data_IF_173843376819
#
_entry.id   IF_173843376819
#
_cell.length_a   1.000
_cell.length_b   1.000
_cell.length_c   1.000
_cell.angle_alpha   90.00
_cell.angle_beta   90.00
_cell.angle_gamma   90.00
#
_symmetry.space_group_name_H-M   'P 1'
#
loop_
_entity.id
_entity.type
_entity.pdbx_description
1 polymer ?
#
# COMPACT_ATOMS: atom_id res chain seq x y z
N UNK A 1 43.28 -21.10 -27.93
CA UNK A 1 42.65 -20.22 -26.40
C UNK A 1 42.75 -21.56 -25.73
N UNK A 2 43.49 -20.82 -24.68
CA UNK A 2 43.81 -22.00 -23.66
C UNK A 2 43.02 -22.30 -22.43
N UNK A 3 42.85 -23.27 -22.08
CA UNK A 3 41.65 -23.29 -20.84
C UNK A 3 42.04 -22.81 -19.56
N UNK A 4 43.39 -22.80 -19.14
CA UNK A 4 44.32 -22.51 -18.07
C UNK A 4 43.79 -20.80 -17.67
N UNK A 5 43.35 -20.24 -18.85
CA UNK A 5 43.35 -18.64 -19.01
C UNK A 5 41.90 -18.50 -18.93
N UNK A 6 41.06 -18.75 -19.19
CA UNK A 6 39.47 -19.26 -18.72
C UNK A 6 38.89 -19.32 -17.40
N UNK A 7 40.03 -20.49 -16.77
CA UNK A 7 39.70 -20.87 -14.99
C UNK A 7 40.44 -19.86 -14.50
N UNK A 8 41.70 -19.07 -14.84
CA UNK A 8 42.20 -18.63 -14.09
C UNK A 8 41.35 -16.89 -13.72
N UNK A 9 40.92 -16.36 -15.05
CA UNK A 9 39.45 -15.71 -15.02
C UNK A 9 38.78 -15.80 -13.76
N UNK A 10 37.80 -16.66 -13.95
CA UNK A 10 36.87 -17.08 -13.08
C UNK A 10 37.14 -17.25 -12.06
N UNK A 11 38.16 -18.08 -11.36
CA UNK A 11 38.58 -17.89 -9.68
C UNK A 11 38.82 -16.50 -9.36
N UNK A 12 39.58 -15.60 -10.39
CA UNK A 12 39.44 -14.20 -9.95
C UNK A 12 38.25 -13.49 -9.51
N UNK A 13 37.77 -13.49 -10.55
CA UNK A 13 35.95 -12.91 -10.63
C UNK A 13 35.22 -13.61 -9.26
N UNK A 14 35.27 -14.73 -8.94
CA UNK A 14 34.62 -15.37 -7.95
C UNK A 14 35.30 -14.95 -6.37
N UNK A 15 36.36 -14.78 -6.84
CA UNK A 15 37.66 -13.98 -5.26
C UNK A 15 36.88 -12.42 -5.27
N UNK A 16 37.10 -11.63 -6.13
CA UNK A 16 36.24 -10.25 -5.74
C UNK A 16 35.17 -10.19 -6.03
N UNK A 17 33.42 -11.28 -6.14
CA UNK A 17 32.44 -11.46 -5.57
C UNK A 17 32.17 -11.76 -4.29
N UNK A 18 33.17 -12.59 -3.47
CA UNK A 18 32.96 -13.00 -2.32
C UNK A 18 33.51 -11.96 -1.22
N UNK A 19 34.61 -11.42 -1.61
CA UNK A 19 35.20 -10.55 -1.21
C UNK A 19 34.10 -9.16 -0.55
N UNK A 20 33.61 -8.31 -2.06
CA UNK A 20 32.63 -7.39 -2.57
C UNK A 20 31.28 -8.48 -1.36
N UNK A 21 30.68 -8.90 -1.51
CA UNK A 21 29.25 -9.44 -0.68
C UNK A 21 30.06 -9.54 0.80
N UNK A 22 31.02 -9.96 1.07
CA UNK A 22 31.15 -10.27 2.77
C UNK A 22 31.32 -8.97 3.42
N UNK A 23 32.36 -7.87 2.40
CA UNK A 23 32.45 -6.38 2.93
C UNK A 23 30.83 -5.53 2.85
N UNK A 24 29.93 -6.20 2.48
CA UNK A 24 28.23 -5.47 2.28
C UNK A 24 27.47 -5.84 2.89
N UNK A 25 27.62 -7.62 3.51
CA UNK A 25 27.25 -7.90 4.57
C UNK A 25 27.41 -7.22 5.69
N UNK A 26 28.86 -6.83 6.00
CA UNK A 26 29.13 -6.81 6.89
C UNK A 26 28.84 -5.32 7.68
N UNK A 27 28.62 -4.56 6.35
CA UNK A 27 27.30 -3.22 6.49
C UNK A 27 26.28 -3.30 6.99
N UNK A 28 25.51 -4.33 6.49
CA UNK A 28 24.12 -5.10 6.92
C UNK A 28 23.79 -5.48 8.54
N UNK A 29 24.95 -6.09 8.62
CA UNK A 29 24.89 -6.67 9.78
C UNK A 29 25.49 -5.77 11.06
N UNK A 30 26.24 -4.66 11.04
CA UNK A 30 25.97 -2.75 11.92
C UNK A 30 24.85 -2.38 11.70
N UNK A 31 23.95 -2.39 10.66
CA UNK A 31 22.41 -1.62 10.53
C UNK A 31 21.60 -2.62 11.66
N UNK A 32 21.95 -3.73 11.53
CA UNK A 32 20.58 -4.83 12.19
C UNK A 32 20.51 -3.98 14.27
N UNK A 33 21.99 -3.59 14.54
CA UNK A 33 22.10 -3.39 16.06
C UNK A 33 22.34 -1.66 16.16
N UNK A 34 21.74 -1.46 15.46
CA UNK A 34 22.04 0.36 16.01
C UNK A 34 20.28 0.99 15.97
N UNK A 35 19.41 0.18 15.74
CA UNK A 35 18.02 0.76 15.48
C UNK A 35 18.04 1.50 16.97
N UNK A 36 18.19 2.04 18.29
CA UNK A 36 18.35 2.25 18.94
C UNK A 36 19.69 2.29 19.90
N UNK A 37 20.68 2.68 20.35
CA UNK A 37 21.55 3.08 21.40
C UNK A 37 21.87 4.04 21.85
N UNK A 38 20.48 3.94 22.73
CA UNK A 38 20.94 5.68 23.60
C UNK A 38 21.37 5.16 24.52
N UNK A 39 23.06 5.36 24.45
CA UNK A 39 24.28 5.35 25.33
C UNK A 39 24.10 6.72 25.63
N UNK A 40 23.75 6.53 27.48
CA UNK A 40 24.07 7.90 27.97
C UNK A 40 25.55 8.20 27.51
N UNK A 41 26.29 9.19 27.81
CA UNK A 41 27.50 9.80 27.79
C UNK A 41 28.08 9.59 29.10
N UNK A 42 28.84 9.02 29.67
CA UNK A 42 29.24 8.71 31.24
C UNK A 42 31.00 8.98 31.66
N UNK A 43 31.31 10.31 31.81
CA UNK A 43 32.29 10.36 32.20
C UNK A 43 32.87 9.50 33.24
N UNK A 44 34.51 8.66 32.63
CA UNK A 44 34.65 7.69 33.36
C UNK A 44 35.28 7.68 35.13
N UNK A 45 34.72 9.01 35.46
CA UNK A 45 35.30 9.65 36.63
C UNK A 45 33.64 9.60 37.49
N UNK A 46 32.26 9.57 36.54
CA UNK A 46 31.27 9.61 37.42
C UNK A 46 30.39 8.40 38.02
N UNK A 47 30.42 8.18 39.10
CA UNK A 47 29.89 7.13 40.02
C UNK A 47 28.50 6.92 40.45
N UNK A 48 27.92 8.18 40.28
CA UNK A 48 26.59 8.89 40.70
C UNK A 48 25.86 8.32 39.32
N UNK A 49 24.41 8.20 39.75
CA UNK A 49 23.55 8.25 38.80
C UNK A 49 23.12 9.88 38.05
N UNK A 50 23.13 9.66 36.90
CA UNK A 50 23.02 10.97 36.33
C UNK A 50 21.28 10.81 35.53
N UNK A 51 20.63 11.37 35.66
CA UNK A 51 18.96 11.70 35.13
C UNK A 51 19.15 12.30 33.91
N UNK A 52 18.70 11.66 32.91
CA UNK A 52 18.77 12.28 31.85
C UNK A 52 17.21 12.22 31.10
N UNK A 53 16.35 13.30 30.55
CA UNK A 53 15.18 13.19 30.24
C UNK A 53 15.47 13.17 28.48
N UNK A 54 14.46 12.46 28.36
CA UNK A 54 14.15 12.07 26.77
C UNK A 54 12.56 12.94 26.99
N UNK A 55 12.79 13.83 25.64
CA UNK A 55 11.85 14.24 24.94
C UNK A 55 11.26 13.81 23.78
N UNK A 56 10.06 13.27 23.47
CA UNK A 56 9.87 13.05 22.43
C UNK A 56 9.17 14.15 21.80
N UNK A 57 9.85 14.98 20.52
CA UNK A 57 9.20 16.05 19.96
C UNK A 57 7.85 16.06 19.34
N UNK A 58 7.96 14.78 18.24
CA UNK A 58 7.37 14.27 17.74
C UNK A 58 7.27 12.90 17.31
N UNK A 59 5.36 12.85 16.84
CA UNK A 59 5.39 11.23 16.56
C UNK A 59 4.67 11.21 15.52
N UNK A 60 4.75 10.15 14.32
CA UNK A 60 4.14 9.62 13.34
C UNK A 60 2.78 8.76 14.01
N UNK A 61 1.75 8.64 13.92
CA UNK A 61 0.84 7.62 14.10
C UNK A 61 -0.24 7.63 12.97
N UNK A 62 -0.58 6.63 12.75
CA UNK A 62 -1.56 6.47 11.41
C UNK A 62 -2.55 5.12 11.90
N UNK A 63 -4.13 5.10 12.71
CA UNK A 63 -5.10 4.66 12.65
C UNK A 63 -5.47 3.75 11.08
N UNK A 64 -5.57 2.43 10.98
CA UNK A 64 -6.57 2.22 10.15
C UNK A 64 -7.73 1.22 10.40
N UNK A 65 -8.90 1.14 10.29
CA UNK A 65 -9.60 0.52 10.82
C UNK A 65 -9.75 -0.94 9.52
N UNK A 66 -9.60 -0.58 8.56
CA UNK A 66 -9.75 -1.68 7.41
C UNK A 66 -8.64 -1.58 6.33
N UNK A 67 -7.94 -2.33 6.18
CA UNK A 67 -6.75 -2.13 4.99
C UNK A 67 -7.13 -3.11 3.68
N UNK A 68 -8.02 -4.09 3.79
CA UNK A 68 -8.90 -5.19 2.99
C UNK A 68 -9.91 -4.83 2.26
N UNK A 69 -9.74 -4.14 0.63
CA UNK A 69 -10.82 -4.59 0.12
C UNK A 69 -11.29 -5.58 -0.19
N UNK A 70 -13.27 -5.61 0.03
CA UNK A 70 -13.80 -6.77 -0.30
C UNK A 70 -14.73 -6.48 -1.09
N UNK A 71 -14.79 -7.13 -2.04
CA UNK A 71 -15.70 -6.91 -3.34
C UNK A 71 -16.97 -7.86 -3.06
N UNK A 72 -16.83 -8.67 -2.30
CA UNK A 72 -18.02 -9.42 -1.96
C UNK A 72 -18.03 -11.21 -3.10
N UNK A 73 -18.91 -12.00 -3.23
CA UNK A 73 -19.20 -12.59 -4.19
C UNK A 73 -20.13 -12.39 -5.19
N UNK A 74 -19.91 -12.22 -6.32
CA UNK A 74 -20.63 -12.21 -7.67
C UNK A 74 -20.05 -12.42 -9.31
N UNK A 75 -20.62 -12.29 -9.91
CA UNK A 75 -20.04 -12.30 -11.41
C UNK A 75 -20.70 -10.81 -12.28
N UNK A 76 -20.21 -11.05 -13.28
CA UNK A 76 -20.30 -10.07 -14.33
C UNK A 76 -22.02 -10.58 -15.52
N UNK A 77 -22.59 -9.50 -15.49
CA UNK A 77 -23.94 -10.13 -16.07
C UNK A 77 -23.09 -9.95 -17.87
N UNK A 78 -23.90 -11.45 -17.88
CA UNK A 78 -23.37 -11.82 -19.27
C UNK A 78 -23.52 -11.01 -20.79
N UNK A 79 -24.37 -10.23 -20.51
CA UNK A 79 -24.69 -8.79 -21.64
C UNK A 79 -23.87 -8.13 -21.66
N UNK A 80 -23.33 -7.97 -20.56
CA UNK A 80 -22.07 -6.42 -20.41
C UNK A 80 -20.70 -7.02 -20.32
N UNK A 81 -19.89 -6.33 -21.21
CA UNK A 81 -18.57 -6.50 -20.75
C UNK A 81 -17.54 -6.72 -19.84
N UNK A 82 -17.93 -5.67 -18.79
CA UNK A 82 -17.49 -5.62 -17.22
C UNK A 82 -18.60 -4.99 -16.60
N UNK A 83 -18.22 -5.36 -15.28
CA UNK A 83 -19.17 -4.56 -13.86
C UNK A 83 -18.54 -3.38 -13.54
N UNK A 84 -18.75 -2.71 -13.36
CA UNK A 84 -18.48 -1.47 -12.44
C UNK A 84 -18.74 -1.51 -10.72
N UNK A 85 -18.09 -1.68 -9.82
CA UNK A 85 -18.30 -1.89 -8.47
C UNK A 85 -17.45 -0.91 -7.72
N UNK A 86 -18.17 0.11 -6.93
CA UNK A 86 -17.89 1.21 -6.15
C UNK A 86 -18.33 1.16 -4.11
N UNK A 87 -17.31 1.18 -3.99
CA UNK A 87 -17.56 1.71 -2.70
C UNK A 87 -17.76 3.34 -1.95
N UNK A 88 -17.58 4.36 -2.91
CA UNK A 88 -18.59 5.74 -2.76
C UNK A 88 -19.92 5.35 -3.04
N UNK A 89 -20.52 6.31 -1.70
CA UNK A 89 -21.79 6.28 -1.38
C UNK A 89 -21.96 7.35 -2.61
N UNK A 90 -22.98 6.77 -3.37
CA UNK A 90 -24.11 7.20 -4.63
C UNK A 90 -23.40 7.00 -5.73
N UNK A 91 -22.22 6.05 -5.79
CA UNK A 91 -21.47 5.70 -7.13
C UNK A 91 -22.26 4.49 -7.71
N UNK A 92 -23.12 4.21 -8.02
CA UNK A 92 -24.14 2.81 -8.41
C UNK A 92 -23.51 1.66 -8.95
N UNK A 93 -23.64 0.13 -8.73
CA UNK A 93 -23.06 -0.74 -9.02
C UNK A 93 -23.32 -1.20 -10.65
N UNK A 94 -22.89 -1.45 -11.53
CA UNK A 94 -23.48 -1.76 -12.94
C UNK A 94 -22.82 -2.98 -13.54
N UNK A 95 -23.99 -4.14 -13.35
CA UNK A 95 -23.49 -5.18 -14.32
C UNK A 95 -22.84 -6.19 -13.59
N UNK A 96 -22.72 -5.68 -11.82
CA UNK A 96 -22.53 -6.83 -11.00
C UNK A 96 -23.87 -7.39 -10.31
N UNK A 97 -23.75 -8.87 -10.45
CA UNK A 97 -24.43 -9.72 -10.25
C UNK A 97 -24.34 -10.54 -8.82
N UNK A 98 -25.28 -11.18 -8.01
CA UNK A 98 -24.92 -11.87 -7.01
C UNK A 98 -25.42 -13.46 -7.76
N UNK A 99 -25.69 -14.68 -6.62
CA UNK A 99 -25.99 -15.72 -6.92
C UNK A 99 -27.52 -15.84 -7.37
N UNK A 100 -28.42 -14.51 -6.98
CA UNK A 100 -29.73 -14.70 -7.54
C UNK A 100 -30.24 -14.10 -8.69
N UNK A 101 -29.40 -13.43 -9.58
CA UNK A 101 -29.01 -12.60 -10.79
C UNK A 101 -29.58 -11.13 -10.00
N UNK A 102 -29.75 -10.62 -9.00
CA UNK A 102 -29.97 -9.37 -8.52
C UNK A 102 -28.55 -8.65 -8.38
N UNK A 103 -29.20 -7.45 -8.23
CA UNK A 103 -27.87 -6.89 -8.54
C UNK A 103 -27.03 -6.21 -6.74
N UNK A 104 -26.02 -7.25 -6.61
CA UNK A 104 -25.42 -7.50 -5.80
C UNK A 104 -25.53 -6.37 -4.63
N UNK A 105 -26.05 -5.46 -4.89
CA UNK A 105 -26.27 -4.14 -3.71
C UNK A 105 -24.94 -3.19 -3.28
N UNK A 106 -24.97 -2.29 -2.78
CA UNK A 106 -24.26 -1.25 -2.50
C UNK A 106 -23.07 -1.69 -1.81
N UNK A 107 -21.58 -2.03 -2.73
CA UNK A 107 -20.47 -2.66 -1.30
C UNK A 107 -20.11 -1.37 -0.27
N UNK A 108 -20.49 -1.58 1.08
CA UNK A 108 -20.22 -0.80 1.80
C UNK A 108 -19.19 -1.26 2.05
N UNK A 109 -17.72 -0.72 1.55
CA UNK A 109 -16.57 -1.34 2.14
C UNK A 109 -15.92 0.14 2.10
N UNK A 110 -15.60 0.76 2.63
CA UNK A 110 -14.07 1.99 2.77
C UNK A 110 -13.42 1.85 3.70
N UNK A 111 -12.00 2.50 3.58
CA UNK A 111 -11.71 2.36 4.55
C UNK A 111 -11.47 3.97 5.51
N UNK A 112 -11.39 3.77 6.82
CA UNK A 112 -11.19 4.95 7.99
C UNK A 112 -9.90 5.36 8.36
N UNK A 113 -9.04 6.24 7.81
CA UNK A 113 -8.06 6.41 8.18
C UNK A 113 -8.21 7.87 9.20
N UNK A 114 -6.87 7.80 10.54
CA UNK A 114 -7.22 8.73 11.66
C UNK A 114 -5.40 8.61 11.68
N UNK A 115 -4.97 9.82 11.94
CA UNK A 115 -3.84 10.34 12.24
C UNK A 115 -3.51 10.28 13.83
N UNK A 116 -3.06 9.57 14.41
CA UNK A 116 -2.67 9.27 15.40
C UNK A 116 -2.00 10.05 16.09
N UNK A 117 -0.86 10.91 15.53
CA UNK A 117 0.35 10.97 15.75
C UNK A 117 -0.14 12.67 16.43
N UNK A 118 1.25 13.15 16.40
CA UNK A 118 1.34 14.94 17.11
C UNK A 118 2.17 16.06 16.11
N UNK A 119 2.27 15.52 14.82
CA UNK A 119 2.09 15.85 13.56
C UNK A 119 1.59 15.56 12.63
N UNK A 120 1.79 16.36 11.38
CA UNK A 120 1.34 16.57 10.05
C UNK A 120 2.14 15.40 9.36
N UNK A 121 1.38 14.82 8.77
CA UNK A 121 1.88 14.10 7.42
C UNK A 121 1.44 13.88 6.04
N UNK A 122 2.52 13.46 5.61
CA UNK A 122 1.72 12.57 3.39
C UNK A 122 1.03 11.31 3.89
N UNK A 123 0.02 11.28 3.94
CA UNK A 123 -0.28 10.18 3.37
C UNK A 123 -0.62 9.44 2.02
N UNK A 124 0.07 7.80 1.87
CA UNK A 124 -0.10 7.46 0.04
C UNK A 124 -0.44 6.43 0.42
N UNK A 125 -1.22 5.94 -0.40
CA UNK A 125 -1.65 4.11 -0.25
C UNK A 125 -1.43 3.29 -2.03
N UNK A 126 -1.02 1.69 -1.66
CA UNK A 126 -0.87 1.32 -2.59
C UNK A 126 -1.04 0.02 -2.42
N UNK A 127 -1.31 -0.97 -3.10
CA UNK A 127 -1.52 -2.49 -3.21
C UNK A 127 -0.48 -3.05 -2.52
N UNK A 128 -0.76 -3.74 -1.59
CA UNK A 128 0.59 -4.63 -0.46
C UNK A 128 0.48 -6.40 -0.85
N UNK A 129 -0.35 -6.80 -1.78
CA UNK A 129 -1.31 -8.24 -2.05
C UNK A 129 -0.35 -8.42 -3.07
N UNK A 130 0.84 -8.51 -3.61
CA UNK A 130 1.83 -8.70 -4.70
C UNK A 130 1.62 -9.32 -6.29
N UNK A 131 -0.06 -8.31 -6.31
CA UNK A 131 -0.44 -8.33 -7.68
C UNK A 131 0.57 -7.63 -8.64
N UNK A 132 0.91 -7.85 -9.92
CA UNK A 132 1.27 -7.08 -10.48
C UNK A 132 0.29 -6.35 -11.41
N UNK A 133 -0.89 -6.19 -11.34
CA UNK A 133 -1.81 -5.64 -12.45
C UNK A 133 -3.06 -6.21 -11.32
N UNK A 134 -4.16 -5.57 -12.55
CA UNK A 134 -5.56 -5.75 -11.95
C UNK A 134 -6.09 -6.81 -12.65
N UNK A 135 -6.13 -7.13 -13.92
CA UNK A 135 -6.24 -8.74 -14.35
C UNK A 135 -5.70 -9.74 -13.14
N UNK A 136 -4.68 -9.81 -12.73
CA UNK A 136 -4.01 -10.64 -11.86
C UNK A 136 -4.44 -11.01 -10.71
N UNK A 137 -4.91 -9.56 -10.23
CA UNK A 137 -6.21 -9.56 -9.36
C UNK A 137 -7.19 -10.41 -9.52
N UNK A 138 -8.29 -10.10 -10.36
CA UNK A 138 -9.37 -10.51 -11.01
C UNK A 138 -9.59 -11.30 -11.23
N UNK A 139 -8.85 -12.03 -12.06
CA UNK A 139 -8.37 -13.08 -13.00
C UNK A 139 -7.29 -14.09 -12.94
N UNK A 140 -6.52 -13.72 -11.69
CA UNK A 140 -5.87 -14.99 -11.10
C UNK A 140 -4.45 -15.18 -11.78
N UNK A 141 -4.73 -14.84 -13.13
CA UNK A 141 -3.79 -14.71 -14.80
C UNK A 141 -4.19 -13.87 -15.42
N UNK A 142 -2.86 -13.35 -16.70
CA UNK A 142 -3.40 -12.11 -17.79
C UNK A 142 -3.68 -13.40 -18.75
N UNK A 143 -4.32 -14.55 -18.47
CA UNK A 143 -4.79 -15.66 -19.48
C UNK A 143 -6.06 -15.79 -19.42
N UNK A 144 -6.51 -15.72 -18.11
CA UNK A 144 -8.01 -15.84 -17.77
C UNK A 144 -8.38 -14.66 -18.64
N UNK A 145 -8.48 -13.47 -18.17
CA UNK A 145 -8.64 -12.32 -18.65
C UNK A 145 -8.16 -11.45 -19.68
N UNK A 146 -8.90 -12.12 -21.31
CA UNK A 146 -7.66 -11.28 -22.47
C UNK A 146 -8.52 -9.74 -22.65
N UNK A 147 -9.24 -9.34 -21.48
CA UNK A 147 -9.95 -7.93 -21.87
C UNK A 147 -9.31 -6.99 -21.22
N UNK A 148 -8.89 -5.86 -21.44
CA UNK A 148 -7.93 -4.67 -21.35
C UNK A 148 -8.60 -3.97 -20.49
N UNK A 149 -9.83 -4.33 -19.49
CA UNK A 149 -10.93 -3.72 -18.92
C UNK A 149 -10.88 -4.09 -17.27
N UNK A 150 -9.96 -4.50 -16.69
CA UNK A 150 -9.71 -5.02 -15.23
C UNK A 150 -8.58 -3.60 -14.77
N UNK A 151 -9.37 -3.08 -13.56
CA UNK A 151 -9.03 -1.39 -12.82
C UNK A 151 -9.15 -1.72 -11.27
N UNK A 152 -8.40 -1.34 -10.65
CA UNK A 152 -8.72 -0.79 -9.24
C UNK A 152 -8.17 0.77 -9.23
N UNK A 153 -9.00 1.47 -8.83
CA UNK A 153 -8.97 3.11 -8.91
C UNK A 153 -9.33 2.99 -7.33
N UNK A 154 -8.62 4.46 -6.76
CA UNK A 154 -8.64 5.09 -5.05
C UNK A 154 -9.54 6.21 -5.14
N UNK A 155 -10.01 6.68 -4.34
CA UNK A 155 -9.96 7.94 -4.47
C UNK A 155 -10.62 8.42 -2.61
N UNK A 156 -10.59 9.97 -2.35
CA UNK A 156 -10.80 10.17 -0.62
C UNK A 156 -11.86 11.10 -0.39
N UNK A 157 -12.51 11.17 0.75
CA UNK A 157 -13.42 12.10 1.11
C UNK A 157 -12.52 11.98 2.42
N UNK A 158 -12.65 13.65 2.88
CA UNK A 158 -13.04 14.00 4.34
C UNK A 158 -13.87 13.21 4.60
N UNK A 159 -13.90 12.68 6.38
CA UNK A 159 -15.26 12.60 6.84
C UNK A 159 -15.86 13.95 7.41
N UNK A 160 -14.70 14.66 7.91
CA UNK A 160 -14.83 16.29 8.78
C UNK A 160 -14.00 17.23 7.87
N UNK A 161 -14.63 18.10 7.67
CA UNK A 161 -14.00 19.24 6.79
C UNK A 161 -12.63 20.02 7.72
N UNK A 162 -11.62 19.72 6.56
CA UNK A 162 -10.30 20.61 6.84
C UNK A 162 -9.27 19.11 7.58
N UNK A 163 -9.60 17.87 7.75
CA UNK A 163 -8.83 16.58 8.26
C UNK A 163 -7.35 16.71 7.02
N UNK A 164 -7.32 17.17 5.91
CA UNK A 164 -6.53 17.47 4.50
C UNK A 164 -6.30 18.62 4.16
N UNK A 165 -5.41 19.34 5.11
CA UNK A 165 -5.21 21.28 4.30
C UNK A 165 -4.89 21.26 2.78
N UNK A 166 -4.33 20.10 2.17
CA UNK A 166 -3.81 20.31 1.01
C UNK A 166 -3.75 19.15 0.51
N UNK A 167 -3.68 18.88 -0.57
CA UNK A 167 -3.34 17.48 -1.60
C UNK A 167 -4.98 16.50 -1.72
N UNK A 168 -5.83 16.99 -0.64
CA UNK A 168 -6.93 15.69 -0.88
C UNK A 168 -6.85 15.25 -1.93
N UNK A 169 -6.91 13.59 -2.50
CA UNK A 169 -7.23 12.99 -4.01
C UNK A 169 -8.61 12.78 -4.17
N UNK A 170 -9.55 13.70 -4.17
CA UNK A 170 -10.92 13.39 -3.92
C UNK A 170 -11.58 12.92 -5.58
N UNK A 171 -10.76 12.94 -6.46
CA UNK A 171 -10.21 11.87 -7.89
C UNK A 171 -10.44 10.75 -7.86
N UNK A 172 -10.89 9.76 -8.79
CA UNK A 172 -10.53 8.19 -8.68
C UNK A 172 -8.58 8.37 -9.62
N UNK A 173 -8.07 7.93 -8.79
CA UNK A 173 -7.02 7.61 -9.08
C UNK A 173 -6.34 6.20 -9.15
N UNK A 174 -5.81 5.50 -10.15
CA UNK A 174 -5.50 4.42 -10.71
C UNK A 174 -4.16 3.23 -9.92
N UNK A 175 -4.40 3.18 -8.98
CA UNK A 175 -3.90 1.93 -8.09
C UNK A 175 -3.68 0.59 -9.07
N UNK A 176 -4.08 0.12 -9.69
CA UNK A 176 -4.00 -1.13 -10.96
C UNK A 176 -4.53 -1.17 -12.24
N UNK A 177 -4.22 -0.67 -13.80
CA UNK A 177 -4.79 -1.34 -14.51
C UNK A 177 -4.48 -2.97 -14.97
N UNK A 178 -5.39 -2.70 -16.11
CA UNK A 178 -4.91 -4.18 -16.84
C UNK A 178 -3.95 -4.98 -16.86
N UNK A 179 -2.80 -4.20 -17.22
CA UNK A 179 -0.88 -4.64 -17.34
C UNK A 179 -0.49 -4.38 -16.46
N UNK A 180 -0.79 -2.92 -15.61
CA UNK A 180 -0.04 -1.99 -15.37
C UNK A 180 -0.27 -1.90 -13.86
N UNK A 181 0.76 -1.74 -12.90
CA UNK A 181 0.37 -1.39 -11.41
C UNK A 181 1.21 -0.19 -11.52
N UNK A 182 0.52 0.83 -10.95
CA UNK A 182 0.87 2.32 -11.39
C UNK A 182 1.74 3.12 -9.74
N UNK A 183 1.47 1.90 -8.76
CA UNK A 183 2.42 2.39 -7.41
C UNK A 183 1.71 3.11 -6.67
N UNK A 184 2.81 3.68 -5.72
CA UNK A 184 1.71 4.15 -4.58
C UNK A 184 1.11 5.87 -5.38
N UNK A 185 -0.06 6.23 -4.96
CA UNK A 185 -1.30 7.07 -4.99
C UNK A 185 -0.96 7.85 -4.28
N UNK A 186 -1.32 9.36 -3.98
CA UNK A 186 -1.15 10.55 -3.29
C UNK A 186 -2.73 10.17 -2.51
N UNK A 187 -3.21 10.30 -1.10
CA UNK A 187 -4.23 10.26 -0.33
C UNK A 187 -4.35 12.07 -0.20
N UNK A 188 -3.18 12.49 0.72
CA UNK A 188 -3.22 13.81 1.10
C UNK A 188 -1.69 14.03 1.64
N UNK A 189 -1.66 15.26 1.59
CA UNK A 189 0.10 15.87 1.22
C UNK A 189 -0.23 16.63 2.48
N UNK A 190 -1.27 16.67 3.83
CA UNK A 190 -0.60 17.49 4.62
C UNK A 190 -2.34 16.97 5.76
N UNK A 191 -2.53 15.90 5.84
CA UNK A 191 -3.10 15.08 7.10
C UNK A 191 -3.02 15.53 8.44
N UNK A 192 -3.77 16.46 8.70
CA UNK A 192 -3.54 16.71 10.35
C UNK A 192 -3.43 15.70 11.82
N UNK A 193 -2.99 15.72 12.74
CA UNK A 193 -3.28 14.65 13.49
C UNK A 193 -4.64 14.83 14.49
N UNK A 194 -4.54 13.92 14.73
CA UNK A 194 -5.81 14.38 15.41
C UNK A 194 -6.72 15.04 16.48
N UNK A 195 -7.55 15.98 16.06
CA UNK A 195 -7.54 16.92 17.36
C UNK A 195 -9.47 16.43 18.18
N UNK A 196 -9.61 15.20 17.20
CA UNK A 196 -10.79 14.26 17.66
C UNK A 196 -11.69 14.33 16.60
N UNK A 197 -11.52 15.22 15.47
CA UNK A 197 -12.54 14.94 14.38
C UNK A 197 -12.29 14.66 13.13
N UNK A 198 -10.63 14.80 12.90
CA UNK A 198 -10.04 14.16 11.30
C UNK A 198 -9.98 13.24 11.30
N UNK A 199 -10.69 12.85 10.02
CA UNK A 199 -10.72 11.54 9.69
C UNK A 199 -10.97 11.77 8.21
N UNK A 200 -10.08 10.42 7.49
CA UNK A 200 -10.15 10.83 5.80
C UNK A 200 -11.10 8.98 5.66
N UNK A 201 -11.96 9.13 4.71
CA UNK A 201 -12.35 7.89 4.04
C UNK A 201 -11.63 7.64 2.28
N UNK A 202 -11.30 6.33 2.84
CA UNK A 202 -10.77 6.12 1.12
C UNK A 202 -11.79 4.97 0.87
N UNK A 203 -12.38 5.17 -1.03
CA UNK A 203 -13.08 4.77 -1.52
C UNK A 203 -12.61 4.07 -2.50
N UNK A 204 -12.98 3.25 -3.15
CA UNK A 204 -12.52 2.35 -4.57
C UNK A 204 -13.38 2.28 -5.61
N UNK A 205 -12.48 1.88 -6.46
CA UNK A 205 -14.38 1.34 -7.57
C UNK A 205 -12.93 0.26 -8.20
N UNK A 206 -13.69 -0.68 -8.69
CA UNK A 206 -13.20 -1.88 -9.16
C UNK A 206 -14.13 -2.27 -10.59
N UNK A 207 -13.28 -2.10 -11.87
CA UNK A 207 -13.78 -2.34 -12.67
C UNK A 207 -13.39 -4.08 -13.21
N UNK A 208 -14.30 -4.90 -13.11
CA UNK A 208 -14.48 -6.31 -13.10
C UNK A 208 -14.52 -7.07 -14.31
N UNK A 209 -13.86 -7.53 -15.32
CA UNK A 209 -14.15 -7.91 -16.62
C UNK A 209 -15.54 -9.24 -16.43
N UNK A 210 -15.44 -9.08 -17.78
CA UNK A 210 -16.43 -10.33 -18.44
C UNK A 210 -15.77 -11.34 -17.92
N UNK A 211 -14.80 -12.16 -18.15
CA UNK A 211 -14.65 -13.41 -18.23
C UNK A 211 -13.38 -13.55 -16.11
N UNK A 212 -13.77 -12.65 -15.42
CA UNK A 212 -13.64 -13.00 -14.37
C UNK A 212 -14.47 -14.28 -13.90
N UNK A 213 -13.73 -14.83 -13.41
CA UNK A 213 -13.98 -16.29 -12.51
C UNK A 213 -14.72 -16.11 -11.00
N UNK A 214 -15.76 -16.84 -11.05
CA UNK A 214 -16.88 -16.37 -9.92
C UNK A 214 -16.28 -16.24 -8.78
N UNK A 215 -16.57 -15.79 -7.58
CA UNK A 215 -15.91 -16.15 -6.39
C UNK A 215 -15.58 -14.66 -5.54
N UNK A 216 -15.01 -14.92 -4.52
CA UNK A 216 -14.48 -13.35 -3.61
C UNK A 216 -13.05 -13.19 -3.92
N UNK A 217 -13.39 -11.99 -4.26
CA UNK A 217 -11.98 -11.26 -4.27
C UNK A 217 -11.48 -10.19 -3.27
N UNK A 218 -10.20 -10.57 -2.97
CA UNK A 218 -9.75 -9.42 -1.66
C UNK A 218 -8.57 -9.18 -2.08
N UNK A 219 -8.16 -7.81 -1.97
CA UNK A 219 -6.45 -7.29 -1.77
C UNK A 219 -6.22 -6.24 -1.17
N UNK A 220 -5.46 -6.47 -0.26
CA UNK A 220 -4.74 -5.79 1.18
C UNK A 220 -3.85 -4.42 0.34
N UNK A 221 -4.35 -3.00 1.23
CA UNK A 221 -3.80 -1.91 0.96
C UNK A 221 -2.95 -1.71 1.64
N UNK A 222 -1.57 -0.93 1.65
CA UNK A 222 -0.69 -0.50 1.92
C UNK A 222 -0.81 1.32 2.43
N UNK A 223 -0.87 1.21 3.65
CA UNK A 223 -0.85 2.89 3.89
C UNK A 223 0.42 3.29 4.32
N UNK A 224 0.64 4.40 3.65
CA UNK A 224 2.09 5.16 4.67
C UNK A 224 1.98 6.50 5.42
N UNK A 225 2.11 6.89 5.97
CA UNK A 225 2.38 7.97 6.68
C UNK A 225 3.99 8.96 7.01
N UNK A 226 3.99 9.87 6.77
CA UNK A 226 5.81 10.53 6.38
C UNK A 226 5.70 11.70 7.21
N UNK A 227 6.13 12.01 7.89
CA UNK A 227 6.10 13.29 9.03
C UNK A 227 6.40 14.20 7.63
N UNK A 228 5.91 15.51 7.86
CA UNK A 228 6.35 16.79 7.24
C UNK A 228 7.22 17.65 8.07
#
# INVERSE_FOLDING_TARGET
>A
MNNKTIVALLAVALVISLTGTVMSVSKFSNIGSNWMILSGAVTSSATDTGNTTLEILANVGLNIEDSTIDIGSGYVNSTATHASVSSYPSSPDFDWLNASELPAGDINDYHLLNNTGSTTVNLTVQQNSGYQNAEQFLCGDNSTCPSDMAELTVRSSEGNSNSCILGLNSGYEMLLGDQINYGPVVICDQFQPVDGDDEIQVYYKVLIPQEAPTGQKTINLLYTAEAI
#
